data_IF_276484534169
#
_entry.id   IF_276484534169
#
_cell.length_a   1.000
_cell.length_b   1.000
_cell.length_c   1.000
_cell.angle_alpha   90.00
_cell.angle_beta   90.00
_cell.angle_gamma   90.00
#
_symmetry.space_group_name_H-M   'P 1'
#
loop_
_entity.id
_entity.type
_entity.pdbx_description
1 polymer ?
#
# COMPACT_ATOMS: atom_id res chain seq x y z
N UNK A 1 48.40 27.03 23.07
CA UNK A 1 47.84 25.95 23.75
C UNK A 1 46.52 25.95 23.41
N UNK A 2 46.13 25.14 22.09
CA UNK A 2 44.36 25.14 21.97
C UNK A 2 43.42 23.85 22.85
N UNK A 3 42.94 24.78 23.51
CA UNK A 3 41.81 23.68 24.34
C UNK A 3 40.09 24.04 23.70
N UNK A 4 40.16 23.88 22.31
CA UNK A 4 39.15 23.02 21.54
C UNK A 4 38.45 22.23 21.61
N UNK A 5 39.43 21.06 21.55
CA UNK A 5 39.24 19.59 21.82
C UNK A 5 37.53 19.03 22.25
N UNK A 6 37.12 19.74 23.40
CA UNK A 6 36.58 18.94 23.91
C UNK A 6 35.03 19.39 23.88
N UNK A 7 35.40 20.89 23.13
CA UNK A 7 34.00 21.38 22.49
C UNK A 7 33.88 21.20 21.57
N UNK A 8 34.33 20.61 20.59
CA UNK A 8 33.97 19.95 19.21
C UNK A 8 33.96 18.93 19.25
N UNK A 9 34.23 17.97 19.97
CA UNK A 9 33.32 16.67 20.57
C UNK A 9 32.42 16.38 20.82
N UNK A 10 32.08 17.07 21.59
CA UNK A 10 30.61 17.13 22.56
C UNK A 10 29.29 18.02 21.57
N UNK A 11 30.18 18.80 20.38
CA UNK A 11 29.49 19.33 19.36
C UNK A 11 29.18 18.26 18.44
N UNK A 12 30.49 17.27 17.81
CA UNK A 12 30.30 15.96 17.07
C UNK A 12 29.43 15.60 17.00
N UNK A 13 29.12 15.15 18.65
CA UNK A 13 28.66 13.85 19.35
C UNK A 13 26.94 13.97 19.41
N UNK A 14 26.60 15.58 19.77
CA UNK A 14 25.61 16.27 19.78
C UNK A 14 24.85 15.80 18.33
N UNK A 15 25.51 16.69 17.54
CA UNK A 15 24.79 16.56 16.02
C UNK A 15 24.38 14.89 15.19
N UNK A 16 25.50 14.05 15.32
CA UNK A 16 25.26 12.90 15.19
C UNK A 16 23.91 12.07 15.96
N UNK A 17 23.85 12.89 17.51
CA UNK A 17 22.59 12.06 18.04
C UNK A 17 21.20 12.53 16.78
N UNK A 18 21.48 14.18 17.24
CA UNK A 18 19.95 14.66 16.18
C UNK A 18 20.05 13.61 14.86
N UNK A 19 21.19 13.61 14.24
CA UNK A 19 20.48 13.09 13.40
C UNK A 19 19.99 11.28 12.97
N UNK A 20 20.86 10.88 14.01
CA UNK A 20 20.85 9.39 13.86
C UNK A 20 19.68 8.67 15.17
N UNK A 21 19.08 9.74 16.24
CA UNK A 21 18.26 9.24 16.93
C UNK A 21 16.76 9.44 16.37
N UNK A 22 16.63 10.23 15.37
CA UNK A 22 15.26 9.92 15.24
C UNK A 22 14.58 9.58 14.11
N UNK A 23 15.69 8.86 13.48
CA UNK A 23 14.98 7.71 12.52
C UNK A 23 15.13 6.49 13.57
N UNK A 24 15.83 6.28 14.52
CA UNK A 24 15.70 5.33 15.20
C UNK A 24 14.34 5.68 16.44
N UNK A 25 14.34 6.45 16.50
CA UNK A 25 12.84 6.65 17.53
C UNK A 25 11.81 6.33 16.31
N UNK A 26 11.74 6.75 15.25
CA UNK A 26 10.51 6.34 14.27
C UNK A 26 10.72 5.51 13.54
N UNK A 27 12.21 4.61 13.39
CA UNK A 27 11.72 3.18 13.18
C UNK A 27 10.82 2.33 14.55
N UNK A 28 11.63 2.53 16.04
CA UNK A 28 10.97 2.09 17.00
C UNK A 28 9.38 2.31 17.08
N UNK A 29 9.11 3.72 16.67
CA UNK A 29 7.54 4.15 16.96
C UNK A 29 7.10 3.13 15.91
N UNK A 30 7.32 3.44 14.69
CA UNK A 30 6.71 2.35 13.26
C UNK A 30 6.56 0.54 14.16
N UNK A 31 7.44 0.04 14.62
CA UNK A 31 7.79 -1.32 15.11
C UNK A 31 6.28 -1.73 15.96
N UNK A 32 6.48 -0.62 17.06
CA UNK A 32 5.54 -0.87 18.35
C UNK A 32 3.67 -0.67 17.11
N UNK A 33 3.63 0.70 16.25
CA UNK A 33 2.42 0.76 15.85
C UNK A 33 1.81 0.16 14.82
N UNK A 34 3.12 -1.35 14.21
CA UNK A 34 2.64 -2.32 13.47
C UNK A 34 2.77 -3.30 14.19
N UNK A 35 3.20 -3.57 15.79
CA UNK A 35 2.31 -4.81 16.68
C UNK A 35 1.27 -4.38 17.05
N UNK A 36 0.62 -2.63 17.74
CA UNK A 36 -0.42 -2.95 18.02
C UNK A 36 -1.67 -3.02 16.58
N UNK A 37 -1.15 -2.90 15.61
CA UNK A 37 -2.08 -2.80 14.29
C UNK A 37 -2.72 -4.13 13.85
N UNK A 38 -1.93 -5.29 14.98
CA UNK A 38 -2.05 -6.62 14.44
C UNK A 38 -3.30 -7.00 15.80
N UNK A 39 -3.43 -5.70 16.46
CA UNK A 39 -4.64 -6.01 17.76
C UNK A 39 -5.44 -5.82 17.59
N UNK A 40 -5.34 -4.15 16.83
CA UNK A 40 -6.56 -3.53 16.93
C UNK A 40 -6.64 -2.73 15.81
N UNK A 41 -8.02 -2.27 14.72
CA UNK A 41 -8.03 -1.48 13.81
C UNK A 41 -7.23 -0.01 13.74
N UNK A 42 -7.36 0.60 14.89
CA UNK A 42 -7.52 2.23 15.57
C UNK A 42 -5.78 2.22 15.19
N UNK A 43 -4.75 1.09 15.50
CA UNK A 43 -3.44 1.24 15.48
C UNK A 43 -2.94 1.25 14.60
N UNK A 44 -3.31 0.16 12.94
CA UNK A 44 -3.06 0.35 11.83
C UNK A 44 -3.29 1.50 11.28
N UNK A 45 -4.58 2.58 11.05
CA UNK A 45 -4.34 3.41 10.77
C UNK A 45 -3.29 4.87 11.26
N UNK A 46 -2.46 4.52 12.75
CA UNK A 46 -1.81 5.70 12.80
C UNK A 46 -0.31 4.53 12.27
N UNK A 47 -0.10 3.50 11.90
CA UNK A 47 1.13 2.84 11.46
C UNK A 47 1.18 3.41 10.25
N UNK A 48 0.32 3.42 9.18
CA UNK A 48 0.45 3.98 7.40
C UNK A 48 0.51 4.89 7.24
N UNK A 49 -0.22 6.15 8.37
CA UNK A 49 -0.01 7.31 8.11
C UNK A 49 1.43 7.95 8.87
N UNK A 50 2.17 7.38 9.66
CA UNK A 50 3.54 7.38 9.56
C UNK A 50 4.23 6.66 8.60
N UNK A 51 3.91 5.82 8.00
CA UNK A 51 4.53 5.04 7.21
C UNK A 51 4.86 5.79 5.99
N UNK A 52 3.65 6.47 5.08
CA UNK A 52 3.40 7.16 4.16
C UNK A 52 4.30 8.62 4.35
N UNK A 53 4.06 9.14 5.58
CA UNK A 53 4.46 10.41 6.06
C UNK A 53 6.16 10.75 5.85
N UNK A 54 6.68 8.84 6.36
CA UNK A 54 8.03 8.72 5.77
C UNK A 54 8.55 8.36 4.20
N UNK A 55 7.64 8.18 4.05
CA UNK A 55 7.97 7.68 2.16
C UNK A 55 7.76 8.48 1.64
N UNK A 56 7.12 9.58 1.92
CA UNK A 56 6.79 11.36 1.26
C UNK A 56 8.42 11.63 1.22
N UNK A 57 8.29 12.05 3.30
CA UNK A 57 9.11 12.88 3.30
C UNK A 57 10.54 12.65 2.97
N UNK A 58 11.09 11.24 2.83
CA UNK A 58 12.54 10.57 2.98
C UNK A 58 12.32 9.99 1.78
N UNK A 59 12.02 9.92 0.93
CA UNK A 59 11.74 9.23 -0.56
C UNK A 59 12.25 7.35 -0.26
N UNK A 60 11.83 7.06 1.27
CA UNK A 60 12.52 5.68 1.80
C UNK A 60 11.27 4.75 1.24
N UNK A 61 11.71 4.04 -0.07
CA UNK A 61 10.90 2.78 -0.33
C UNK A 61 11.82 1.82 0.95
N UNK A 62 10.94 1.84 2.08
CA UNK A 62 10.93 0.75 2.91
C UNK A 62 10.45 -0.38 2.41
N UNK A 63 11.91 -1.40 1.57
CA UNK A 63 12.19 -2.81 1.29
C UNK A 63 11.03 -3.46 2.49
N UNK A 64 10.07 -3.13 2.65
CA UNK A 64 9.59 -4.04 3.88
C UNK A 64 10.08 -5.90 3.77
N UNK A 65 10.55 -6.13 4.63
CA UNK A 65 11.54 -7.24 4.79
C UNK A 65 10.08 -7.99 4.12
N UNK A 66 10.80 -9.04 3.16
CA UNK A 66 9.65 -9.76 2.84
C UNK A 66 9.07 -10.51 3.50
N UNK A 67 7.98 -10.31 3.12
CA UNK A 67 6.50 -10.57 3.64
C UNK A 67 6.32 -12.10 3.84
N UNK A 68 7.56 -12.78 4.60
CA UNK A 68 8.14 -14.17 4.49
C UNK A 68 6.38 -15.04 4.00
N UNK A 69 6.58 -15.50 3.15
CA UNK A 69 5.36 -16.52 2.88
C UNK A 69 5.38 -17.47 4.20
N UNK A 70 4.08 -17.22 4.45
CA UNK A 70 4.12 -17.85 5.88
C UNK A 70 3.95 -19.49 5.85
N UNK A 71 4.76 -20.07 5.27
CA UNK A 71 4.98 -21.50 5.44
C UNK A 71 5.26 -21.27 7.23
N UNK A 72 4.52 -21.12 8.00
CA UNK A 72 4.04 -21.27 9.59
C UNK A 72 3.64 -22.60 9.08
N UNK A 73 3.92 -23.48 9.52
CA UNK A 73 3.24 -25.41 9.11
C UNK A 73 1.96 -25.78 9.97
N UNK A 74 1.28 -24.28 10.70
CA UNK A 74 0.46 -24.23 11.91
C UNK A 74 -0.88 -23.14 11.21
N UNK A 75 -0.33 -21.89 9.88
CA UNK A 75 -1.31 -21.18 9.57
C UNK A 75 -1.60 -21.96 8.30
N UNK A 76 -2.97 -22.03 8.23
CA UNK A 76 -3.19 -22.11 6.42
C UNK A 76 -3.44 -21.05 5.12
N UNK A 77 -3.16 -20.74 4.66
CA UNK A 77 -2.75 -19.93 3.33
C UNK A 77 -3.87 -19.06 3.19
N UNK A 78 -5.14 -20.08 3.56
CA UNK A 78 -6.37 -19.03 3.74
C UNK A 78 -6.39 -17.74 4.85
N UNK A 79 -5.52 -18.40 6.00
CA UNK A 79 -5.81 -17.39 7.60
C UNK A 79 -4.79 -15.97 6.87
N UNK A 80 -3.82 -16.46 5.92
CA UNK A 80 -2.84 -14.90 6.01
C UNK A 80 -3.64 -13.73 4.61
N UNK A 81 -4.16 -15.00 3.74
CA UNK A 81 -5.17 -14.23 2.92
C UNK A 81 -6.33 -13.73 3.34
N UNK A 82 -6.76 -14.25 4.52
CA UNK A 82 -8.16 -13.42 5.38
C UNK A 82 -8.04 -12.11 6.46
N UNK A 83 -6.57 -12.08 6.54
CA UNK A 83 -6.26 -11.20 7.42
C UNK A 83 -5.54 -9.89 6.53
N UNK A 84 -5.34 -10.27 5.40
CA UNK A 84 -5.13 -9.18 4.30
C UNK A 84 -5.92 -8.19 4.34
N UNK A 85 -5.30 -6.73 5.51
CA UNK A 85 -6.33 -5.83 6.18
C UNK A 85 -6.80 -4.49 5.22
N UNK A 86 -8.36 -4.55 5.33
CA UNK A 86 -8.98 -3.44 4.42
C UNK A 86 -8.01 -1.82 3.93
N UNK A 87 -7.04 -2.09 5.17
CA UNK A 87 -6.34 -0.38 5.52
C UNK A 87 -4.84 -1.42 4.41
N UNK A 88 -4.81 -2.10 3.90
CA UNK A 88 -3.35 -2.58 2.99
C UNK A 88 -3.84 -2.46 1.92
N UNK A 89 -5.59 -2.60 1.88
CA UNK A 89 -5.38 -2.57 0.06
C UNK A 89 -5.93 -1.06 0.39
N UNK A 90 -6.19 -0.37 0.87
CA UNK A 90 -6.49 1.28 0.89
C UNK A 90 -4.96 2.08 0.81
N UNK A 91 -3.79 1.21 1.88
CA UNK A 91 -2.69 2.23 1.30
C UNK A 91 -2.26 1.78 -0.41
N UNK A 92 -2.40 0.44 -0.60
CA UNK A 92 -1.75 0.15 -2.00
C UNK A 92 -2.53 0.72 -3.26
N UNK A 93 -4.12 1.73 -2.80
CA UNK A 93 -4.30 2.75 -3.22
C UNK A 93 -3.95 3.97 -3.27
N UNK A 94 -3.34 4.32 -2.35
CA UNK A 94 -2.40 5.81 -2.52
C UNK A 94 -0.83 5.41 -2.91
N UNK A 95 -0.29 4.15 -3.19
CA UNK A 95 0.80 4.01 -3.43
C UNK A 95 1.13 4.71 -4.92
N UNK A 96 1.48 6.31 -5.46
CA UNK A 96 1.09 6.85 -6.24
C UNK A 96 2.09 6.36 -7.22
N UNK A 97 3.33 6.33 -7.51
CA UNK A 97 4.25 5.40 -7.73
C UNK A 97 3.69 4.22 -8.71
N UNK A 98 2.76 3.53 -8.20
CA UNK A 98 2.40 2.21 -8.68
C UNK A 98 1.50 2.37 -9.38
N UNK A 99 0.21 3.22 -9.16
CA UNK A 99 -0.87 3.14 -9.13
C UNK A 99 -0.74 4.22 -10.81
N UNK A 100 0.55 5.32 -10.73
CA UNK A 100 1.00 6.44 -12.19
C UNK A 100 1.04 4.85 -12.91
N UNK A 101 2.10 4.02 -13.04
CA UNK A 101 2.49 3.21 -13.59
C UNK A 101 1.71 2.43 -14.67
N UNK A 102 0.73 1.38 -13.59
CA UNK A 102 -0.55 1.07 -14.10
C UNK A 102 -1.29 1.97 -15.22
N UNK A 103 -1.56 2.93 -14.83
CA UNK A 103 -2.35 4.45 -15.60
C UNK A 103 -1.82 4.60 -17.00
N UNK A 104 -0.73 4.89 -16.97
CA UNK A 104 0.40 5.17 -17.84
C UNK A 104 0.48 3.76 -19.19
N UNK A 105 0.67 2.53 -18.37
CA UNK A 105 0.24 1.28 -19.50
C UNK A 105 -0.98 1.25 -20.03
N UNK A 106 -2.19 1.82 -19.28
CA UNK A 106 -3.66 1.29 -19.82
C UNK A 106 -3.49 2.89 -20.78
N UNK A 107 -3.05 3.95 -20.36
CA UNK A 107 -3.04 5.13 -21.52
C UNK A 107 -2.41 4.68 -23.37
N UNK A 108 -1.55 4.02 -22.70
CA UNK A 108 -0.89 3.32 -23.95
C UNK A 108 -1.35 2.74 -24.96
N UNK A 109 -2.62 1.66 -23.99
CA UNK A 109 -3.02 0.63 -24.70
C UNK A 109 -4.51 1.45 -25.44
N UNK A 110 -4.81 2.25 -24.93
CA UNK A 110 -5.93 3.62 -25.14
C UNK A 110 -5.59 4.10 -26.39
N UNK A 111 -4.12 4.27 -26.75
CA UNK A 111 -4.09 4.63 -28.15
C UNK A 111 -4.22 3.95 -29.39
N UNK A 112 -4.25 3.14 -28.87
CA UNK A 112 -4.99 1.52 -29.90
C UNK A 112 -6.19 1.64 -30.27
N UNK A 113 -7.20 2.90 -29.71
CA UNK A 113 -8.57 2.71 -29.87
C UNK A 113 -9.37 1.04 -30.02
N UNK A 114 -8.90 0.57 -29.13
CA UNK A 114 -9.51 -0.76 -28.87
C UNK A 114 -10.19 -1.37 -27.27
N UNK A 115 -10.84 -1.52 -27.62
CA UNK A 115 -12.01 -2.52 -26.46
C UNK A 115 -11.66 -3.66 -26.38
N UNK A 116 -11.34 -4.86 -25.49
CA UNK A 116 -11.25 -5.53 -24.81
C UNK A 116 -11.68 -6.32 -23.45
N UNK A 117 -12.16 -7.45 -23.20
CA UNK A 117 -12.15 -8.27 -22.16
C UNK A 117 -11.20 -8.16 -21.46
N UNK A 118 -10.92 -7.36 -19.73
CA UNK A 118 -9.76 -7.91 -19.30
C UNK A 118 -10.31 -9.00 -18.01
N UNK A 119 -8.99 -9.41 -17.23
CA UNK A 119 -9.40 -10.12 -16.17
C UNK A 119 -8.40 -9.29 -15.30
N UNK A 120 -8.79 -9.20 -14.15
CA UNK A 120 -7.89 -8.31 -12.99
C UNK A 120 -7.64 -9.40 -11.98
N UNK A 121 -6.84 -9.88 -11.74
CA UNK A 121 -6.24 -10.75 -10.94
C UNK A 121 -6.03 -9.85 -9.23
N UNK A 122 -6.74 -10.40 -8.49
CA UNK A 122 -6.43 -9.73 -6.81
C UNK A 122 -6.97 -7.95 -7.15
N UNK A 123 -8.17 -8.39 -7.67
CA UNK A 123 -8.52 -7.10 -7.75
C UNK A 123 -8.62 -5.83 -6.41
N UNK A 124 -8.42 -6.61 -5.43
CA UNK A 124 -8.76 -5.66 -4.47
C UNK A 124 -10.06 -5.07 -3.90
N UNK A 125 -10.64 -4.41 -2.62
CA UNK A 125 -11.32 -3.97 -1.98
C UNK A 125 -11.97 -2.79 -2.63
N UNK A 126 -11.21 -2.25 -3.38
CA UNK A 126 -11.36 -1.06 -3.95
C UNK A 126 -11.34 -0.82 -5.60
N UNK A 127 -10.97 -1.94 -6.28
CA UNK A 127 -10.77 -2.44 -7.48
C UNK A 127 -10.27 -1.14 -8.37
N UNK A 128 -8.82 -0.67 -7.83
CA UNK A 128 -8.31 -0.02 -8.54
C UNK A 128 -8.29 -0.05 -10.02
N UNK A 129 -7.42 -1.15 -10.16
CA UNK A 129 -7.69 -1.19 -11.63
C UNK A 129 -8.18 -1.27 -12.57
N UNK A 130 -9.46 -2.35 -11.97
CA UNK A 130 -10.66 -2.48 -12.75
C UNK A 130 -11.29 -1.03 -13.25
N UNK A 131 -11.28 -0.06 -12.03
CA UNK A 131 -11.89 0.81 -12.04
C UNK A 131 -10.87 1.91 -13.23
N UNK A 132 -9.41 2.33 -13.24
CA UNK A 132 -9.02 2.48 -14.55
C UNK A 132 -9.05 1.72 -16.17
N UNK A 133 -9.03 0.81 -15.69
CA UNK A 133 -9.58 0.11 -17.20
C UNK A 133 -10.84 0.53 -18.38
N UNK A 134 -12.09 0.65 -16.80
CA UNK A 134 -13.67 1.37 -17.10
C UNK A 134 -13.76 2.98 -17.52
N UNK A 135 -12.47 3.61 -16.61
CA UNK A 135 -12.16 5.53 -16.94
C UNK A 135 -11.44 5.97 -18.16
N UNK A 136 -10.49 4.79 -18.87
CA UNK A 136 -9.85 5.23 -19.87
C UNK A 136 -10.38 4.45 -21.21
N UNK A 137 -11.89 3.61 -20.70
CA UNK A 137 -12.80 3.24 -22.02
C UNK A 137 -11.80 2.15 -22.72
N UNK A 138 -11.30 1.62 -22.20
CA UNK A 138 -10.47 0.16 -23.03
C UNK A 138 -10.78 -0.99 -22.70
N UNK A 139 -11.40 -1.19 -21.85
CA UNK A 139 -12.92 -2.26 -21.46
C UNK A 139 -13.96 -2.42 -21.77
N UNK A 140 -14.31 -3.23 -22.39
CA UNK A 140 -15.37 -3.75 -22.54
C UNK A 140 -16.39 -4.42 -22.09
N UNK A 141 -15.82 -5.50 -21.32
CA UNK A 141 -15.81 -6.16 -20.10
C UNK A 141 -14.64 -6.67 -18.91
N UNK A 142 -14.91 -6.33 -17.89
CA UNK A 142 -13.42 -7.13 -17.11
C UNK A 142 -14.09 -8.00 -15.73
N UNK A 143 -13.45 -9.37 -15.80
CA UNK A 143 -13.77 -10.13 -14.76
C UNK A 143 -12.65 -9.80 -14.04
N UNK A 144 -13.19 -8.92 -12.38
CA UNK A 144 -12.68 -8.99 -11.42
C UNK A 144 -12.39 -10.07 -10.52
N UNK A 145 -11.44 -10.66 -10.33
CA UNK A 145 -11.57 -11.58 -9.06
C UNK A 145 -10.21 -11.62 -7.85
N UNK A 146 -10.69 -12.20 -6.93
CA UNK A 146 -10.31 -11.82 -5.69
C UNK A 146 -10.53 -12.97 -4.84
N UNK A 147 -8.93 -13.38 -4.41
CA UNK A 147 -9.24 -14.75 -3.20
C UNK A 147 -9.60 -14.49 -1.72
N UNK A 148 -9.41 -13.17 -1.40
CA UNK A 148 -10.10 -12.61 -0.02
C UNK A 148 -11.48 -12.84 0.40
N UNK A 149 -12.32 -13.27 0.79
CA UNK A 149 -13.57 -12.98 0.98
C UNK A 149 -14.04 -11.84 0.84
N UNK A 150 -13.35 -11.19 2.22
CA UNK A 150 -13.51 -10.13 2.79
C UNK A 150 -13.78 -8.81 2.11
N UNK A 151 -12.50 -8.93 1.22
CA UNK A 151 -11.91 -7.67 0.05
C UNK A 151 -13.17 -8.06 -1.06
N UNK A 152 -13.72 -9.30 -1.41
CA UNK A 152 -14.75 -9.53 -2.49
C UNK A 152 -16.17 -8.96 -2.27
N UNK A 153 -16.32 -9.44 -0.90
CA UNK A 153 -17.48 -8.76 -0.37
C UNK A 153 -17.75 -7.11 -0.56
N UNK A 154 -16.53 -6.62 0.10
CA UNK A 154 -16.41 -5.18 -0.21
C UNK A 154 -16.32 -4.67 -1.51
N UNK A 155 -15.34 -5.52 -2.58
CA UNK A 155 -15.88 -4.76 -4.06
C UNK A 155 -17.09 -4.89 -4.79
N UNK A 156 -17.91 -5.92 -3.94
CA UNK A 156 -18.73 -6.61 -4.64
C UNK A 156 -20.16 -5.11 -4.29
N UNK A 157 -20.20 -4.54 -2.94
CA UNK A 157 -20.78 -3.66 -2.67
C UNK A 157 -20.07 -2.54 -3.19
N UNK A 158 -18.84 -2.12 -3.54
CA UNK A 158 -18.50 -1.28 -4.26
C UNK A 158 -19.18 -0.99 -5.60
N UNK A 159 -19.40 -2.18 -6.33
CA UNK A 159 -20.06 -2.29 -7.75
C UNK A 159 -21.11 -2.04 -7.54
N UNK A 160 -22.18 -2.07 -6.67
CA UNK A 160 -23.41 -1.51 -6.37
C UNK A 160 -23.75 -0.59 -6.60
N UNK A 161 -22.77 0.31 -5.97
CA UNK A 161 -22.87 2.07 -6.19
C UNK A 161 -22.03 2.34 -7.47
N UNK A 162 -21.70 1.67 -8.23
CA UNK A 162 -21.27 2.36 -9.36
C UNK A 162 -22.60 2.85 -10.49
N UNK A 163 -22.37 3.79 -10.83
CA UNK A 163 -23.43 3.76 -12.67
C UNK A 163 -23.29 2.88 -13.09
N UNK A 164 -24.52 2.94 -13.55
CA UNK A 164 -25.51 1.57 -14.45
C UNK A 164 -24.84 1.11 -15.35
N UNK A 165 -23.93 2.01 -16.41
CA UNK A 165 -23.21 1.86 -17.50
C UNK A 165 -21.41 1.48 -17.20
N UNK A 166 -20.99 1.84 -15.62
CA UNK A 166 -19.96 1.27 -15.42
C UNK A 166 -20.32 -0.73 -14.86
N UNK A 167 -20.84 -0.42 -14.12
CA UNK A 167 -21.45 -1.70 -13.62
C UNK A 167 -21.74 -3.06 -14.24
N UNK A 168 -22.44 -2.67 -15.20
CA UNK A 168 -22.39 -3.86 -16.55
C UNK A 168 -20.78 -4.28 -16.86
N UNK A 169 -19.89 -3.44 -16.70
CA UNK A 169 -18.64 -3.88 -17.53
C UNK A 169 -17.60 -4.35 -16.56
N UNK A 170 -18.23 -5.08 -14.96
CA UNK A 170 -17.89 -5.55 -14.42
C UNK A 170 -18.67 -7.06 -14.02
#
# INVERSE_FOLDING_TARGET
MSSSGPLFYNYIMSWCSYIILPPLLLYAIMQILYWLSHRTNFFGRYYAMLYYTLQERFDITLVLRELKNPTDKNKTFADIVNHYDFFAYWLMCLDKPRVNAYEEAIKQYAQLRKKAVWLDIGTGAHMPLTRLLIKYGVAEHVHAVDANRKTYQSAKTLREHLPNGEKQRI
#
